data_IF_964677599731
#
_entry.id   IF_964677599731
#
_cell.length_a   1.000
_cell.length_b   1.000
_cell.length_c   1.000
_cell.angle_alpha   90.00
_cell.angle_beta   90.00
_cell.angle_gamma   90.00
#
_symmetry.space_group_name_H-M   'P 1'
#
loop_
_entity.id
_entity.type
_entity.pdbx_description
1 polymer ?
#
# COMPACT_ATOMS: atom_id res chain seq x y z
N UNK A 1 -13.43 -11.63 15.45
CA UNK A 1 -12.86 -11.22 14.38
C UNK A 1 -13.64 -12.01 12.77
N UNK A 2 -14.50 -11.59 11.90
CA UNK A 2 -15.34 -11.97 10.93
C UNK A 2 -14.34 -12.50 9.87
N UNK A 3 -13.64 -13.50 9.65
CA UNK A 3 -13.15 -14.05 8.65
C UNK A 3 -14.32 -13.99 7.56
N UNK A 4 -14.59 -12.95 6.23
CA UNK A 4 -15.25 -12.98 5.35
C UNK A 4 -14.70 -13.03 4.16
N UNK A 5 -14.83 -14.81 3.26
CA UNK A 5 -14.12 -14.56 2.07
C UNK A 5 -15.20 -14.34 1.30
N UNK A 6 -14.43 -13.53 -0.11
CA UNK A 6 -15.36 -12.97 -1.12
C UNK A 6 -15.15 -14.20 -2.06
N UNK A 7 -16.38 -14.86 -2.65
CA UNK A 7 -16.36 -16.00 -3.20
C UNK A 7 -16.67 -15.62 -4.47
N UNK A 8 -15.58 -15.22 -5.33
CA UNK A 8 -16.23 -14.81 -6.89
C UNK A 8 -15.33 -15.28 -7.74
N UNK A 9 -15.39 -16.63 -8.78
CA UNK A 9 -14.69 -17.17 -9.76
C UNK A 9 -13.92 -16.40 -10.62
N UNK A 10 -14.94 -15.13 -11.37
CA UNK A 10 -14.21 -14.40 -11.89
C UNK A 10 -13.44 -13.15 -11.67
N UNK A 11 -13.69 -12.99 -10.38
CA UNK A 11 -12.55 -11.49 -9.91
C UNK A 11 -11.88 -12.01 -8.90
N UNK A 12 -10.87 -12.73 -9.47
CA UNK A 12 -9.23 -12.98 -8.33
C UNK A 12 -8.50 -11.70 -8.12
N UNK A 13 -7.76 -11.57 -7.06
CA UNK A 13 -6.70 -11.17 -6.35
C UNK A 13 -7.16 -10.11 -5.61
N UNK A 14 -6.58 -9.48 -4.88
CA UNK A 14 -6.43 -8.61 -3.99
C UNK A 14 -6.91 -7.38 -3.91
N UNK A 15 -6.65 -6.71 -4.99
CA UNK A 15 -7.53 -5.62 -5.19
C UNK A 15 -9.23 -5.55 -4.91
N UNK A 16 -9.38 -7.30 -5.92
CA UNK A 16 -11.04 -7.22 -5.79
C UNK A 16 -11.96 -7.42 -4.25
N UNK A 17 -10.86 -8.18 -3.15
CA UNK A 17 -11.12 -8.48 -2.18
C UNK A 17 -11.19 -7.43 -1.47
N UNK A 18 -10.08 -6.75 -1.71
CA UNK A 18 -10.45 -5.20 -0.77
C UNK A 18 -11.53 -4.18 -1.27
N UNK A 19 -12.06 -3.99 -2.74
CA UNK A 19 -12.79 -3.10 -3.05
C UNK A 19 -14.32 -4.01 -2.56
N UNK A 20 -14.52 -5.04 -2.31
CA UNK A 20 -15.75 -5.87 -1.69
C UNK A 20 -15.59 -5.61 -0.13
N UNK A 21 -14.32 -5.22 0.53
CA UNK A 21 -14.43 -5.19 1.71
C UNK A 21 -14.42 -3.95 1.99
N UNK A 22 -14.49 -2.92 1.65
CA UNK A 22 -14.35 -1.28 1.59
C UNK A 22 -16.13 -1.16 1.13
N UNK A 23 -16.91 -1.91 0.76
CA UNK A 23 -18.46 -1.95 -0.05
C UNK A 23 -18.94 -2.21 1.55
N UNK A 24 -18.48 -3.28 2.12
CA UNK A 24 -18.87 -4.06 3.32
C UNK A 24 -18.77 -2.85 4.77
N UNK A 25 -17.56 -2.60 4.63
CA UNK A 25 -17.71 -1.19 5.66
C UNK A 25 -18.40 -0.41 5.65
N UNK A 26 -18.88 0.25 4.16
CA UNK A 26 -19.71 1.10 4.38
C UNK A 26 -20.85 1.58 4.65
N UNK A 27 -21.43 -0.14 4.82
CA UNK A 27 -22.81 -0.90 5.04
C UNK A 27 -23.19 -0.75 6.74
N UNK A 28 -21.73 -0.91 7.28
CA UNK A 28 -21.70 -1.12 9.08
C UNK A 28 -22.51 0.12 9.37
N UNK A 29 -23.42 0.21 10.09
CA UNK A 29 -23.55 1.15 11.11
C UNK A 29 -22.50 1.87 11.76
N UNK A 30 -21.49 1.53 12.09
CA UNK A 30 -20.14 2.20 13.20
C UNK A 30 -19.85 3.18 11.74
N UNK A 31 -19.80 4.29 11.51
CA UNK A 31 -18.68 5.17 10.85
C UNK A 31 -17.13 4.81 11.12
N UNK A 32 -16.62 4.86 10.07
CA UNK A 32 -14.89 4.71 10.78
C UNK A 32 -14.23 5.91 9.92
N UNK A 33 -13.13 6.88 10.51
CA UNK A 33 -12.17 7.91 10.19
C UNK A 33 -11.68 7.39 8.77
N UNK A 34 -10.91 5.89 8.87
CA UNK A 34 -9.35 5.82 8.50
C UNK A 34 -9.67 4.03 8.18
N UNK A 35 -9.20 3.36 7.38
CA UNK A 35 -8.96 1.91 7.12
C UNK A 35 -7.57 1.50 6.78
N UNK A 36 -6.85 0.78 7.93
CA UNK A 36 -5.47 0.56 7.88
C UNK A 36 -5.59 -1.21 6.99
N UNK A 37 -4.88 -1.28 6.17
CA UNK A 37 -4.58 -2.55 5.52
C UNK A 37 -3.45 -3.00 6.02
N UNK A 38 -3.43 -4.14 5.69
CA UNK A 38 -2.19 -5.40 6.76
C UNK A 38 -1.98 -6.86 6.00
N UNK A 39 -1.25 -6.79 5.62
CA UNK A 39 -1.24 -8.61 4.83
C UNK A 39 -1.17 -9.40 6.25
N UNK A 40 -1.71 -10.27 6.07
CA UNK A 40 -1.69 -11.95 7.26
C UNK A 40 -0.87 -12.00 7.98
N UNK A 41 0.23 -12.08 7.22
CA UNK A 41 1.61 -12.18 7.80
C UNK A 41 2.31 -11.29 8.70
N UNK A 42 1.78 -9.88 8.71
CA UNK A 42 2.48 -8.70 8.71
C UNK A 42 2.58 -8.87 10.54
N UNK A 43 4.05 -8.25 11.39
CA UNK A 43 3.86 -7.85 12.04
C UNK A 43 3.52 -6.37 12.48
N UNK A 44 2.70 -5.86 13.56
CA UNK A 44 2.68 -4.27 13.79
C UNK A 44 3.00 -3.66 14.70
N UNK A 45 4.13 -2.63 14.78
CA UNK A 45 4.85 -2.35 15.66
C UNK A 45 3.76 -1.59 16.82
N UNK A 46 3.82 -1.77 17.74
CA UNK A 46 2.68 -1.15 18.89
C UNK A 46 2.52 0.49 18.63
N UNK A 47 3.40 1.15 17.98
CA UNK A 47 2.81 3.19 18.15
C UNK A 47 2.32 2.93 16.58
N UNK A 48 2.20 1.82 15.69
CA UNK A 48 1.44 2.26 14.20
C UNK A 48 0.30 3.12 14.09
N UNK A 49 -0.83 2.68 14.76
CA UNK A 49 -2.10 3.25 14.81
C UNK A 49 -1.90 4.44 15.34
N UNK A 50 -0.99 5.05 16.66
CA UNK A 50 -1.25 6.37 16.86
C UNK A 50 -0.34 6.88 15.62
N UNK A 51 0.77 6.81 15.47
CA UNK A 51 1.47 7.28 14.86
C UNK A 51 0.36 8.12 13.15
N UNK A 52 -0.45 6.90 12.65
CA UNK A 52 -1.05 7.01 11.88
C UNK A 52 -2.50 7.53 11.51
N UNK A 53 -2.98 8.11 13.18
CA UNK A 53 -4.13 8.72 13.55
C UNK A 53 -3.68 10.17 13.73
N UNK A 54 -2.15 10.33 14.48
CA UNK A 54 -1.79 11.77 14.30
C UNK A 54 -1.39 12.25 13.13
N UNK A 55 -1.44 11.57 11.76
CA UNK A 55 -0.94 11.68 10.61
C UNK A 55 -2.05 12.44 10.10
N UNK A 56 -3.76 11.12 10.17
CA UNK A 56 -4.81 11.95 9.80
C UNK A 56 -5.31 13.07 10.67
N UNK A 57 -5.16 13.38 11.68
CA UNK A 57 -5.39 14.50 12.47
C UNK A 57 -4.60 15.65 12.09
N UNK A 58 -3.48 15.79 11.41
CA UNK A 58 -2.96 16.75 10.78
C UNK A 58 -3.41 17.06 9.14
N UNK A 59 -4.48 15.92 9.22
CA UNK A 59 -5.59 15.80 7.22
C UNK A 59 -4.76 15.40 6.40
N UNK A 60 -3.82 14.10 6.89
CA UNK A 60 -2.99 13.80 5.73
C UNK A 60 -4.27 12.15 5.40
N UNK A 61 -4.34 12.05 4.37
CA UNK A 61 -5.34 11.69 4.12
C UNK A 61 -5.11 9.74 3.24
N UNK A 62 -4.08 9.58 2.68
CA UNK A 62 -3.35 8.68 1.83
C UNK A 62 -1.79 8.39 2.45
N UNK A 63 -1.71 7.58 3.70
CA UNK A 63 -0.40 7.39 4.02
C UNK A 63 0.51 6.06 3.99
N UNK A 64 1.57 5.93 3.39
CA UNK A 64 2.44 4.48 3.80
C UNK A 64 3.06 4.35 5.40
N UNK A 65 2.99 3.24 5.13
CA UNK A 65 3.83 3.22 6.75
C UNK A 65 5.27 2.78 6.51
N UNK A 66 6.29 2.52 7.28
CA UNK A 66 7.51 1.56 7.27
C UNK A 66 7.40 0.57 7.32
N UNK A 67 7.44 0.00 6.09
CA UNK A 67 7.94 -1.59 5.55
C UNK A 67 9.50 -1.96 6.05
N UNK A 68 9.33 -2.53 7.47
CA UNK A 68 10.88 -3.84 7.80
C UNK A 68 10.22 -5.00 7.41
N UNK A 69 11.69 -5.48 7.87
CA UNK A 69 11.81 -6.89 7.48
C UNK A 69 11.31 -7.82 8.76
N UNK A 70 10.64 -8.84 9.23
CA UNK A 70 10.38 -9.92 10.31
C UNK A 70 12.23 -10.78 10.05
N UNK A 71 12.54 -11.29 8.98
CA UNK A 71 12.97 -12.24 8.96
C UNK A 71 14.39 -11.91 8.41
N UNK A 72 14.86 -11.18 8.49
CA UNK A 72 16.68 -10.04 7.73
C UNK A 72 17.85 -10.95 7.51
N UNK A 73 17.69 -11.61 8.41
CA UNK A 73 19.12 -12.91 8.79
C UNK A 73 19.04 -14.37 8.39
N UNK A 74 17.66 -14.62 8.22
CA UNK A 74 17.55 -16.16 7.97
C UNK A 74 17.81 -16.74 6.53
N UNK A 75 17.89 -15.68 5.39
CA UNK A 75 19.02 -16.31 4.23
C UNK A 75 19.22 -14.86 3.49
N UNK A 76 20.43 -15.04 3.00
CA UNK A 76 21.26 -14.28 2.05
C UNK A 76 20.29 -13.50 1.19
N UNK A 77 18.71 -14.23 0.45
CA UNK A 77 18.22 -14.07 -0.13
C UNK A 77 17.07 -12.27 1.22
N UNK A 78 16.69 -13.05 2.53
CA UNK A 78 15.94 -12.23 2.41
C UNK A 78 16.33 -10.85 3.27
N UNK A 79 17.97 -10.99 3.35
CA UNK A 79 19.01 -10.08 3.94
C UNK A 79 18.96 -8.65 2.96
N UNK A 80 19.36 -9.45 1.79
CA UNK A 80 19.34 -8.51 0.64
C UNK A 80 18.14 -7.90 -0.18
N UNK A 81 17.08 -8.52 0.33
CA UNK A 81 15.27 -7.74 0.02
C UNK A 81 15.40 -6.73 1.29
N UNK A 82 15.53 -7.04 2.39
CA UNK A 82 15.54 -6.01 3.58
C UNK A 82 16.49 -4.55 3.30
N UNK A 83 17.97 -5.18 3.14
CA UNK A 83 18.19 -3.37 2.74
C UNK A 83 17.80 -3.13 1.23
N UNK A 84 17.17 -3.58 0.41
CA UNK A 84 16.45 -2.41 -0.21
C UNK A 84 15.43 -1.80 0.07
N UNK A 85 14.82 -2.65 1.01
CA UNK A 85 13.55 -2.02 1.66
C UNK A 85 13.65 -0.82 2.38
N UNK A 86 14.95 -0.96 3.59
CA UNK A 86 15.52 -0.38 4.46
C UNK A 86 15.85 0.93 3.24
N UNK A 87 17.09 1.08 2.04
CA UNK A 87 17.54 2.01 1.32
C UNK A 87 15.64 2.29 0.44
N UNK A 88 15.10 1.97 -0.30
CA UNK A 88 13.65 2.31 -0.35
C UNK A 88 13.31 3.33 0.29
N UNK A 89 12.84 2.74 1.37
CA UNK A 89 12.29 3.41 2.98
C UNK A 89 12.92 5.29 3.37
N UNK A 90 13.86 5.10 2.96
CA UNK A 90 15.03 6.21 3.55
C UNK A 90 15.59 7.33 2.00
N UNK A 91 15.97 6.59 0.96
CA UNK A 91 16.25 7.44 0.04
C UNK A 91 15.20 7.69 -1.25
N UNK A 92 13.89 6.97 -1.18
CA UNK A 92 12.99 7.05 -2.02
C UNK A 92 11.73 7.61 -0.84
N UNK A 93 10.97 6.50 -0.26
CA UNK A 93 9.65 7.28 0.48
C UNK A 93 10.04 8.68 1.25
N UNK A 94 10.86 8.86 2.22
CA UNK A 94 11.44 9.50 3.41
C UNK A 94 11.94 11.01 2.80
N UNK A 95 12.83 10.85 1.70
CA UNK A 95 13.05 11.99 0.27
C UNK A 95 11.78 12.53 0.22
N UNK A 96 11.39 11.94 -0.95
CA UNK A 96 10.10 12.21 -0.88
C UNK A 96 9.32 13.21 -0.18
N UNK A 97 8.96 12.89 0.56
CA UNK A 97 7.98 13.50 1.94
C UNK A 97 8.79 14.54 1.73
N UNK A 98 9.60 15.02 2.34
CA UNK A 98 10.27 15.66 3.10
C UNK A 98 10.32 16.71 2.13
N UNK A 99 10.75 16.34 0.68
CA UNK A 99 10.57 17.76 -0.43
C UNK A 99 9.65 17.66 -0.80
N UNK A 100 8.59 17.44 -0.48
CA UNK A 100 6.76 17.75 -0.30
C UNK A 100 6.22 16.73 -1.76
N UNK A 101 7.12 16.03 -1.98
CA UNK A 101 6.24 14.80 -3.10
C UNK A 101 5.87 14.02 -2.92
N UNK A 102 4.91 12.79 -3.53
CA UNK A 102 3.91 12.10 -3.56
C UNK A 102 5.18 10.85 -3.02
N UNK A 103 4.52 10.34 -2.36
CA UNK A 103 4.88 8.72 -2.08
C UNK A 103 4.34 8.05 -2.48
N UNK A 104 4.26 6.45 -2.60
CA UNK A 104 3.82 5.59 -3.18
C UNK A 104 2.77 4.46 -2.35
N UNK A 105 2.15 3.85 -1.94
CA UNK A 105 1.58 2.68 -1.21
C UNK A 105 2.24 1.47 -1.87
N UNK A 106 2.43 0.38 -0.58
CA UNK A 106 3.66 -0.74 -0.64
C UNK A 106 2.72 -1.99 -0.61
N UNK A 107 0.73 -1.64 -0.82
CA UNK A 107 0.29 -3.02 -0.73
C UNK A 107 -0.24 -3.38 1.08
N UNK A 108 0.52 -3.02 1.35
CA UNK A 108 0.37 -3.61 3.17
C UNK A 108 1.18 -1.97 3.89
N UNK A 109 1.04 -2.30 5.55
CA UNK A 109 1.36 -1.06 6.24
C UNK A 109 0.68 0.08 5.73
N UNK A 110 -0.67 0.19 5.30
CA UNK A 110 -1.05 1.88 4.29
C UNK A 110 -2.06 2.15 5.60
N UNK A 111 -2.95 3.01 5.20
CA UNK A 111 -3.79 4.30 6.58
C UNK A 111 -4.52 4.98 5.10
N UNK A 112 -5.76 4.63 4.86
CA UNK A 112 -6.41 5.42 4.10
C UNK A 112 -7.80 6.19 4.65
N UNK A 113 -8.09 7.15 4.83
CA UNK A 113 -9.06 7.73 4.55
C UNK A 113 -10.48 7.50 3.98
N UNK A 114 -11.31 6.77 4.57
CA UNK A 114 -12.53 6.72 4.31
C UNK A 114 -13.54 7.36 3.58
N UNK A 115 -13.07 8.94 3.70
CA UNK A 115 -13.64 9.85 2.67
C UNK A 115 -12.79 9.76 0.85
N UNK A 116 -12.20 8.84 0.91
CA UNK A 116 -11.36 8.83 -0.09
C UNK A 116 -11.84 8.05 -0.95
N UNK A 117 -12.39 7.06 -0.06
CA UNK A 117 -12.94 5.51 -0.68
C UNK A 117 -14.26 5.37 -0.95
N UNK A 118 -14.85 6.45 -0.67
CA UNK A 118 -16.41 6.93 -0.18
C UNK A 118 -16.70 8.03 -1.83
N UNK A 119 -15.52 8.39 -1.87
CA UNK A 119 -15.68 9.44 -2.90
C UNK A 119 -15.22 8.86 -4.80
N UNK A 120 -14.36 7.84 -4.34
CA UNK A 120 -13.39 7.78 -5.52
C UNK A 120 -12.97 6.09 -5.57
N UNK A 121 -14.32 5.10 -4.44
CA UNK A 121 -13.83 3.95 -4.82
C UNK A 121 -12.43 3.46 -4.64
N UNK A 122 -12.22 2.33 -4.32
CA UNK A 122 -11.35 1.16 -4.42
C UNK A 122 -10.66 1.11 -6.23
N UNK A 123 -11.03 0.39 -6.87
CA UNK A 123 -11.20 0.01 -8.19
C UNK A 123 -9.74 -0.28 -8.53
N UNK A 124 -9.03 -0.51 -8.23
CA UNK A 124 -7.67 -1.36 -8.56
C UNK A 124 -8.06 -2.47 -8.77
N UNK A 125 -7.54 -3.17 -9.79
CA UNK A 125 -7.38 -4.46 -10.43
C UNK A 125 -6.59 -5.18 -11.00
N UNK A 126 -4.93 -4.28 -11.08
CA UNK A 126 -4.32 -5.09 -11.65
C UNK A 126 -3.38 -5.62 -10.93
N UNK A 127 -2.25 -6.21 -10.95
CA UNK A 127 -1.53 -6.98 -9.91
C UNK A 127 -0.65 -5.85 -9.15
N UNK A 128 -1.13 -4.69 -9.13
CA UNK A 128 -0.20 -4.11 -7.86
C UNK A 128 -1.01 -2.68 -8.15
N UNK A 129 -2.39 -3.69 -7.11
CA UNK A 129 -3.79 -2.61 -7.11
C UNK A 129 -3.19 -1.39 -6.00
N UNK A 130 -1.96 -0.98 -4.91
CA UNK A 130 -1.61 -0.76 -4.38
C UNK A 130 -1.14 0.55 -5.02
N UNK A 131 -0.36 0.27 -6.26
CA UNK A 131 0.56 1.28 -7.25
C UNK A 131 -0.53 1.73 -8.20
N UNK A 132 -1.66 1.26 -8.52
CA UNK A 132 -2.82 1.35 -9.23
C UNK A 132 -3.49 2.73 -8.48
N UNK A 133 -3.97 2.26 -7.26
CA UNK A 133 -4.57 3.21 -6.44
C UNK A 133 -4.09 4.46 -6.32
N UNK A 134 -3.12 4.04 -6.00
CA UNK A 134 -1.56 5.37 -5.41
C UNK A 134 -1.84 6.48 -6.94
N UNK A 135 -1.75 5.86 -8.36
CA UNK A 135 -2.08 6.71 -9.16
C UNK A 135 -3.47 7.29 -9.92
N UNK A 136 -4.23 6.90 -8.99
CA UNK A 136 -5.25 7.47 -9.16
C UNK A 136 -5.67 8.29 -8.35
N UNK A 137 -5.38 8.02 -7.46
CA UNK A 137 -5.71 9.30 -6.39
C UNK A 137 -4.36 10.61 -6.58
N UNK A 138 -3.74 10.11 -6.78
CA UNK A 138 -2.64 11.01 -7.50
C UNK A 138 -3.26 12.16 -8.62
N UNK A 139 -3.73 11.56 -9.63
CA UNK A 139 -4.96 12.44 -10.22
C UNK A 139 -6.11 12.95 -9.79
N UNK A 140 -6.78 12.68 -8.86
CA UNK A 140 -7.56 13.83 -7.86
C UNK A 140 -6.50 14.44 -7.53
N UNK A 141 -5.29 14.70 -7.19
CA UNK A 141 -4.92 15.84 -6.17
C UNK A 141 -4.60 15.34 -5.13
N UNK A 142 -4.30 14.01 -4.56
CA UNK A 142 -4.51 13.24 -3.43
C UNK A 142 -3.06 12.61 -3.22
N UNK A 143 -1.84 13.56 -2.36
CA UNK A 143 -0.68 12.82 -2.41
C UNK A 143 -0.61 11.66 -1.46
N UNK A 144 0.35 10.59 -1.73
CA UNK A 144 0.59 9.61 -0.60
C UNK A 144 1.46 10.25 -0.27
N UNK A 145 1.27 10.55 1.85
CA UNK A 145 2.41 10.57 2.34
C UNK A 145 3.12 9.37 2.94
N UNK A 146 4.31 9.76 3.80
CA UNK A 146 4.84 8.93 4.45
C UNK A 146 4.60 8.96 5.77
N UNK A 147 4.24 8.06 6.64
CA UNK A 147 5.06 7.74 8.55
C UNK A 147 6.00 7.17 8.57
N UNK A 148 7.26 7.44 8.80
CA UNK A 148 8.43 6.66 8.73
C UNK A 148 8.74 6.21 10.43
N UNK A 149 7.48 6.72 11.24
CA UNK A 149 7.57 5.95 12.60
C UNK A 149 6.47 4.76 12.87
N UNK A 150 5.71 4.87 11.55
CA UNK A 150 4.51 3.81 11.60
C UNK A 150 4.87 2.39 10.86
N UNK A 151 5.92 1.79 11.56
CA UNK A 151 6.67 0.42 11.57
C UNK A 151 5.53 -0.67 11.06
N UNK A 152 5.91 -1.32 9.97
CA UNK A 152 4.89 -2.53 9.90
C UNK A 152 6.26 -3.90 9.62
N UNK A 153 6.17 -4.98 9.95
CA UNK A 153 7.46 -6.12 9.76
C UNK A 153 6.93 -6.77 8.62
N UNK A 154 6.99 -7.15 7.40
CA UNK A 154 6.76 -8.33 6.10
C UNK A 154 7.76 -8.96 6.56
N UNK A 155 7.20 -10.26 5.73
CA UNK A 155 8.65 -11.58 5.36
C UNK A 155 9.10 -11.94 4.66
N UNK A 156 9.88 -11.54 4.40
CA UNK A 156 10.83 -11.57 2.83
C UNK A 156 10.95 -12.62 2.68
N UNK A 157 11.15 -12.77 1.25
CA UNK A 157 10.95 -14.46 0.37
C UNK A 157 12.55 -15.20 0.74
N UNK A 158 12.79 -16.69 1.18
CA UNK A 158 13.98 -17.35 1.80
C UNK A 158 15.09 -17.70 0.51
N UNK A 159 13.86 -17.70 -0.21
CA UNK A 159 14.76 -18.54 -1.79
C UNK A 159 14.91 -17.68 -2.81
N UNK A 160 15.82 -17.75 -3.93
CA UNK A 160 15.64 -16.86 -5.11
C UNK A 160 14.71 -17.12 -6.15
N UNK A 161 14.27 -18.64 -6.21
CA UNK A 161 12.92 -18.46 -6.98
C UNK A 161 11.52 -17.59 -6.08
N UNK A 162 11.38 -17.86 -5.12
CA UNK A 162 10.46 -17.02 -4.62
C UNK A 162 10.33 -15.34 -4.57
N UNK A 163 11.36 -14.83 -4.95
CA UNK A 163 11.94 -13.23 -4.92
C UNK A 163 11.95 -13.45 -6.04
N UNK A 164 12.49 -13.99 -7.34
CA UNK A 164 12.32 -13.76 -8.95
C UNK A 164 10.83 -13.67 -9.43
N UNK A 165 9.76 -14.73 -8.56
CA UNK A 165 8.38 -14.51 -9.01
C UNK A 165 7.71 -13.68 -8.34
N UNK A 166 8.08 -12.93 -7.18
CA UNK A 166 7.60 -11.78 -6.28
C UNK A 166 8.13 -10.61 -7.69
N UNK A 167 9.24 -10.63 -7.74
CA UNK A 167 9.55 -9.14 -8.57
C UNK A 167 9.08 -9.37 -9.85
N UNK A 168 8.70 -10.49 -10.35
CA UNK A 168 7.90 -10.59 -11.79
C UNK A 168 7.07 -10.17 -11.78
N UNK A 169 5.98 -10.66 -11.17
CA UNK A 169 4.51 -10.20 -10.47
C UNK A 169 4.25 -8.80 -10.41
N UNK A 170 5.52 -8.03 -9.57
CA UNK A 170 5.50 -6.59 -9.61
C UNK A 170 5.62 -5.70 -10.99
N UNK A 171 6.85 -6.38 -11.62
CA UNK A 171 7.33 -5.82 -12.76
C UNK A 171 5.77 -5.45 -13.81
N UNK A 172 4.85 -7.00 -14.35
CA UNK A 172 4.18 -7.12 -14.91
C UNK A 172 2.85 -5.59 -14.58
N UNK A 173 2.97 -5.59 -13.33
CA UNK A 173 2.30 -4.51 -12.59
C UNK A 173 2.39 -3.36 -12.81
N UNK A 174 3.39 -3.16 -12.42
CA UNK A 174 3.99 -1.65 -12.97
C UNK A 174 3.85 -1.51 -14.14
N UNK A 175 4.34 -2.17 -15.06
CA UNK A 175 3.83 -1.56 -16.82
C UNK A 175 2.59 -1.62 -17.15
N UNK A 176 1.74 -2.28 -16.63
CA UNK A 176 0.43 -2.35 -16.73
C UNK A 176 -0.05 -0.86 -15.90
N UNK A 177 0.01 -0.78 -15.12
CA UNK A 177 0.05 1.02 -14.81
C UNK A 177 0.72 1.89 -15.53
N UNK A 178 1.67 1.96 -15.56
CA UNK A 178 2.56 2.58 -16.64
C UNK A 178 1.36 2.91 -17.76
N UNK A 179 1.30 1.88 -18.17
CA UNK A 179 0.61 1.91 -19.55
C UNK A 179 -0.72 2.69 -19.56
N UNK A 180 -1.50 2.38 -18.33
CA UNK A 180 -2.71 3.05 -18.17
C UNK A 180 -2.60 4.30 -17.86
N UNK A 181 -2.04 4.86 -16.85
CA UNK A 181 -1.68 5.84 -16.38
C UNK A 181 -0.76 7.19 -16.54
N UNK A 182 0.21 6.74 -17.46
CA UNK A 182 1.63 7.79 -18.08
C UNK A 182 0.89 8.77 -18.46
N UNK A 183 0.21 8.51 -19.83
CA UNK A 183 -0.09 9.62 -20.15
C UNK A 183 -1.75 10.50 -19.95
N UNK A 184 -1.97 10.26 -19.02
CA UNK A 184 -3.40 10.98 -17.96
C UNK A 184 -1.79 12.09 -16.82
N UNK A 185 -1.25 11.28 -16.45
CA UNK A 185 0.03 11.94 -15.66
C UNK A 185 0.49 12.88 -16.26
N UNK A 186 1.38 12.79 -17.02
CA UNK A 186 1.71 13.90 -18.25
C UNK A 186 0.96 14.66 -18.87
N UNK A 187 -0.63 14.37 -18.75
CA UNK A 187 -1.45 15.78 -19.49
C UNK A 187 -1.94 16.60 -18.11
N UNK A 188 -1.67 16.20 -17.08
CA UNK A 188 -1.86 16.63 -16.04
C UNK A 188 -1.07 17.68 -15.17
N UNK A 189 0.56 17.25 -15.75
CA UNK A 189 1.74 18.33 -15.29
C UNK A 189 2.35 17.35 -14.34
N UNK A 190 1.90 16.60 -13.89
CA UNK A 190 2.34 15.54 -12.75
C UNK A 190 3.81 14.38 -13.20
#
# INVERSE_FOLDING_TARGET
MCIRDSFNDNEKGKGFAMDWMFQRLFEMERQYDAVCVFDADNLVHPNFLREMNSRLCKGERLIQGYLDSKNPNDTWISGVFSISFWVVNHVWHLAKYNIGLSSCLGGTGMCISTDILRRHGWGATCLTEDMEFTMKALLEGIPTTWAHDAIVYDEKPLTFMQSWNQRKRWAHGHFDVANRYIGKLFVKGI
#
